data_IF_524127124062
#
_entry.id   IF_524127124062
#
_cell.length_a   1.000
_cell.length_b   1.000
_cell.length_c   1.000
_cell.angle_alpha   90.00
_cell.angle_beta   90.00
_cell.angle_gamma   90.00
#
_symmetry.space_group_name_H-M   'P 1'
#
loop_
_entity.id
_entity.type
_entity.pdbx_description
1 polymer ?
#
# COMPACT_ATOMS: atom_id res chain seq x y z
N UNK A 1 -7.73 -7.91 -2.55
CA UNK A 1 -6.16 -8.93 -2.57
C UNK A 1 -5.92 -9.31 -3.95
N UNK A 2 -6.36 -9.80 -4.60
CA UNK A 2 -5.48 -10.34 -6.41
C UNK A 2 -4.48 -9.11 -6.87
N UNK A 3 -5.31 -7.75 -6.33
CA UNK A 3 -4.22 -6.71 -7.42
C UNK A 3 -3.56 -5.96 -6.37
N UNK A 4 -3.38 -6.00 -4.82
CA UNK A 4 -2.28 -5.70 -4.16
C UNK A 4 -1.36 -6.30 -3.77
N UNK A 5 -1.37 -8.02 -4.00
CA UNK A 5 -0.10 -8.67 -3.70
C UNK A 5 0.84 -8.68 -4.91
N UNK A 6 0.80 -8.12 -5.89
CA UNK A 6 1.99 -8.14 -7.13
C UNK A 6 2.45 -7.10 -6.68
N UNK A 7 1.74 -6.07 -6.29
CA UNK A 7 2.50 -4.52 -5.67
C UNK A 7 3.27 -5.04 -4.29
N UNK A 8 3.14 -6.07 -3.43
CA UNK A 8 4.07 -6.45 -2.51
C UNK A 8 5.03 -7.15 -3.10
N UNK A 9 5.09 -7.72 -4.08
CA UNK A 9 5.97 -8.66 -4.47
C UNK A 9 6.92 -7.73 -5.24
N UNK A 10 6.31 -6.82 -5.98
CA UNK A 10 7.37 -5.81 -6.46
C UNK A 10 8.24 -4.99 -5.68
N UNK A 11 7.77 -4.78 -4.66
CA UNK A 11 8.42 -3.89 -3.50
C UNK A 11 9.02 -4.94 -3.09
N UNK A 12 8.79 -6.28 -2.30
CA UNK A 12 10.44 -7.20 -2.09
C UNK A 12 11.46 -7.15 -3.68
N UNK A 13 10.76 -7.41 -4.34
CA UNK A 13 11.97 -7.09 -5.48
C UNK A 13 13.07 -6.33 -5.42
N UNK A 14 12.55 -4.95 -5.32
CA UNK A 14 12.74 -3.56 -5.38
C UNK A 14 13.54 -3.63 -4.05
N UNK A 15 13.64 -3.88 -3.07
CA UNK A 15 14.78 -3.95 -1.83
C UNK A 15 15.40 -5.33 -2.23
N UNK A 16 15.92 -6.02 -2.68
CA UNK A 16 16.58 -7.73 -2.81
C UNK A 16 15.93 -8.48 -1.99
N UNK A 17 14.72 -8.48 -1.80
CA UNK A 17 14.70 -9.81 -0.44
C UNK A 17 14.58 -11.35 -1.17
N UNK A 18 15.27 -11.90 -0.68
CA UNK A 18 15.06 -13.80 -0.72
C UNK A 18 13.46 -14.15 -1.01
N UNK A 19 13.35 -15.19 -1.22
CA UNK A 19 12.38 -15.80 -1.24
C UNK A 19 11.51 -16.21 -0.40
N UNK A 20 12.53 -16.43 1.08
CA UNK A 20 11.95 -16.62 2.33
C UNK A 20 11.67 -15.55 2.90
N UNK A 21 12.69 -14.81 2.83
CA UNK A 21 12.49 -13.02 3.25
C UNK A 21 10.83 -12.35 2.41
N UNK A 22 10.59 -12.73 1.43
CA UNK A 22 9.59 -12.88 0.46
C UNK A 22 8.21 -13.25 1.10
N UNK A 23 8.20 -14.06 1.55
CA UNK A 23 7.18 -15.33 2.41
C UNK A 23 7.13 -14.61 4.06
N UNK A 24 8.13 -14.79 4.64
CA UNK A 24 8.37 -13.94 5.95
C UNK A 24 7.23 -12.43 5.40
N UNK A 25 7.79 -11.90 4.60
CA UNK A 25 7.12 -10.04 4.78
C UNK A 25 5.51 -10.88 4.56
N UNK A 26 5.33 -10.94 3.65
CA UNK A 26 3.88 -11.49 3.02
C UNK A 26 2.85 -11.66 4.29
N UNK A 27 3.53 -13.15 5.37
CA UNK A 27 2.82 -13.35 6.06
C UNK A 27 2.95 -12.58 7.63
N UNK A 28 3.71 -11.49 7.58
CA UNK A 28 3.86 -10.53 8.59
C UNK A 28 3.08 -9.35 8.70
N UNK A 29 2.61 -9.33 7.31
CA UNK A 29 1.06 -8.46 6.63
C UNK A 29 0.34 -9.14 6.78
N UNK A 30 0.03 -10.03 7.09
CA UNK A 30 -0.91 -10.95 7.55
C UNK A 30 -1.38 -11.61 9.21
N UNK A 31 -0.19 -11.67 9.75
CA UNK A 31 -0.16 -11.25 11.03
C UNK A 31 -0.75 -9.49 11.59
N UNK A 32 0.31 -8.68 10.70
CA UNK A 32 -0.11 -7.05 11.89
C UNK A 32 -1.62 -6.91 10.79
N UNK A 33 -2.24 -7.08 9.99
CA UNK A 33 -3.57 -7.02 9.88
C UNK A 33 -4.64 -8.21 10.69
N UNK A 34 -4.09 -8.98 10.67
CA UNK A 34 -5.26 -10.01 11.49
C UNK A 34 -5.16 -9.32 13.04
N UNK A 35 -3.91 -9.21 13.39
CA UNK A 35 -3.80 -8.59 15.24
C UNK A 35 -4.34 -7.16 15.48
N UNK A 36 -4.04 -6.09 14.29
CA UNK A 36 -5.15 -4.91 14.42
C UNK A 36 -6.52 -5.05 14.21
N UNK A 37 -6.83 -5.91 13.32
CA UNK A 37 -8.10 -6.06 13.09
C UNK A 37 -9.03 -6.89 14.92
N UNK A 38 -8.59 -7.38 14.97
CA UNK A 38 -9.10 -8.03 15.60
C UNK A 38 -9.51 -7.51 17.16
N UNK A 39 -7.90 -6.97 17.50
CA UNK A 39 -8.04 -6.21 18.68
C UNK A 39 -8.73 -5.27 18.76
N UNK A 40 -8.59 -4.18 17.85
CA UNK A 40 -9.28 -2.96 17.16
C UNK A 40 -11.10 -3.13 17.19
N UNK A 41 -11.38 -4.35 16.50
CA UNK A 41 -12.88 -4.51 16.52
C UNK A 41 -13.52 -4.92 17.63
N UNK A 42 -12.88 -6.17 18.35
CA UNK A 42 -13.10 -6.85 19.63
C UNK A 42 -13.46 -5.42 20.77
N UNK A 43 -12.40 -4.59 20.77
CA UNK A 43 -12.33 -4.02 22.21
C UNK A 43 -12.55 -2.63 22.09
N UNK A 44 -13.32 -1.93 20.54
CA UNK A 44 -13.92 -0.50 20.21
C UNK A 44 -15.68 -1.39 19.94
N UNK A 45 -15.99 -2.63 19.65
CA UNK A 45 -17.32 -3.28 19.52
C UNK A 45 -18.00 -1.95 18.39
N UNK A 46 -16.63 -2.33 17.41
CA UNK A 46 -16.59 -0.56 15.99
C UNK A 46 -16.05 -2.06 14.45
N UNK A 47 -16.54 -1.92 13.55
CA UNK A 47 -15.98 -2.75 12.83
C UNK A 47 -14.58 -2.08 12.09
N UNK A 48 -13.77 -1.89 12.77
CA UNK A 48 -12.45 -1.20 12.77
C UNK A 48 -11.65 -2.45 11.60
N UNK A 49 -11.46 -1.95 10.54
CA UNK A 49 -10.66 -3.13 9.37
C UNK A 49 -9.05 -2.76 9.36
N UNK A 50 -8.25 -3.39 9.81
CA UNK A 50 -6.63 -3.08 9.10
C UNK A 50 -6.37 -3.62 7.42
N UNK A 51 -5.42 -3.14 6.94
CA UNK A 51 -5.09 -3.64 6.04
C UNK A 51 -3.28 -3.08 5.85
N UNK A 52 -2.42 -4.22 5.30
CA UNK A 52 -1.17 -3.43 5.00
C UNK A 52 -1.68 -2.34 3.77
N UNK A 53 -0.21 -1.37 3.89
CA UNK A 53 -0.34 0.03 2.80
C UNK A 53 0.41 -0.32 1.55
N UNK A 54 -0.79 -0.23 0.59
CA UNK A 54 -0.55 -0.61 -0.51
C UNK A 54 0.17 0.31 -1.37
N UNK A 55 0.04 1.62 -1.06
CA UNK A 55 0.41 2.82 -1.53
C UNK A 55 1.72 2.88 -1.20
N UNK A 56 1.91 2.35 0.21
CA UNK A 56 3.57 2.12 0.83
C UNK A 56 4.07 1.45 -0.22
N UNK A 57 3.54 0.14 -0.19
CA UNK A 57 4.01 -0.92 -1.29
C UNK A 57 4.39 -0.29 -2.46
N UNK A 58 3.59 0.38 -3.21
CA UNK A 58 4.46 1.01 -3.93
C UNK A 58 4.86 1.90 -4.45
N UNK A 59 5.29 2.95 -3.32
CA UNK A 59 6.46 3.45 -2.96
C UNK A 59 7.61 2.62 -2.46
N UNK A 60 7.71 1.50 -2.03
CA UNK A 60 8.97 0.69 -1.77
C UNK A 60 9.78 -0.05 -3.30
N UNK A 61 8.41 -0.45 -4.36
CA UNK A 61 8.80 -0.87 -5.45
C UNK A 61 9.03 0.25 -6.12
N UNK A 62 8.89 1.55 -6.32
CA UNK A 62 9.16 2.87 -6.96
C UNK A 62 10.57 3.23 -6.67
N UNK A 63 11.42 3.07 -5.66
CA UNK A 63 12.20 3.65 -4.48
C UNK A 63 13.37 2.39 -5.08
N UNK A 64 14.25 3.67 -6.08
CA UNK A 64 15.54 3.16 -6.14
C UNK A 64 16.53 3.20 -5.46
N UNK A 65 17.59 2.73 -5.16
CA UNK A 65 18.77 2.82 -4.69
C UNK A 65 19.03 2.44 -3.19
N UNK A 66 17.87 1.51 -2.69
CA UNK A 66 17.32 0.83 -1.33
C UNK A 66 19.39 -0.06 -1.28
N UNK A 67 19.90 0.12 -0.21
CA UNK A 67 21.26 -0.74 -0.40
C UNK A 67 21.15 -2.19 -0.07
N UNK A 68 20.38 -2.57 0.65
CA UNK A 68 19.82 -3.92 1.46
C UNK A 68 18.44 -4.11 1.72
N UNK A 69 17.75 -5.67 2.08
CA UNK A 69 16.47 -5.91 2.57
C UNK A 69 16.61 -5.49 3.79
N UNK A 70 17.73 -5.45 4.92
CA UNK A 70 17.90 -4.81 6.02
C UNK A 70 17.83 -2.99 6.20
N UNK A 71 18.11 -2.83 5.13
CA UNK A 71 18.15 -0.94 5.15
C UNK A 71 16.32 -0.66 5.14
N UNK A 72 15.67 -1.56 4.21
CA UNK A 72 14.36 -1.01 4.15
C UNK A 72 13.84 -1.98 5.35
N UNK A 73 14.61 -2.77 6.16
CA UNK A 73 13.68 -2.97 7.39
C UNK A 73 13.45 -1.88 8.67
N UNK A 74 15.83 -1.00 8.67
CA UNK A 74 15.07 0.14 9.04
C UNK A 74 14.69 0.67 9.41
N UNK A 75 13.88 1.24 7.76
CA UNK A 75 13.22 2.41 6.89
C UNK A 75 11.74 1.88 7.37
N UNK A 76 10.99 0.67 7.61
CA UNK A 76 9.65 0.35 8.15
C UNK A 76 9.53 0.12 9.38
N UNK A 77 10.66 -0.01 10.16
CA UNK A 77 10.84 0.21 11.91
C UNK A 77 10.64 1.70 11.46
N UNK A 78 11.32 2.61 11.84
CA UNK A 78 11.20 4.34 11.70
C UNK A 78 9.87 4.22 11.15
N UNK A 79 8.86 4.06 10.05
CA UNK A 79 7.69 4.43 10.11
C UNK A 79 6.95 3.90 10.66
N UNK A 80 6.92 2.72 11.26
CA UNK A 80 6.19 2.11 12.63
C UNK A 80 6.42 3.16 13.77
N UNK A 81 7.28 3.58 14.30
CA UNK A 81 7.81 4.61 15.56
C UNK A 81 7.08 5.50 15.15
N UNK A 82 7.25 6.38 13.92
CA UNK A 82 6.97 7.60 14.02
C UNK A 82 5.23 7.19 13.83
N UNK A 83 4.24 6.41 13.19
CA UNK A 83 2.80 6.01 13.87
C UNK A 83 3.02 6.20 14.92
N UNK A 84 3.40 5.36 16.36
CA UNK A 84 3.46 5.18 17.77
C UNK A 84 3.74 7.01 18.03
N UNK A 85 4.63 7.84 17.86
CA UNK A 85 4.71 8.73 18.15
C UNK A 85 3.61 9.66 17.87
N UNK A 86 2.76 9.93 16.19
CA UNK A 86 1.95 10.32 16.04
C UNK A 86 0.91 10.00 17.25
N UNK A 87 0.58 8.55 17.40
CA UNK A 87 -0.64 7.95 18.61
C UNK A 87 -0.34 8.42 20.10
N UNK A 88 0.89 8.54 20.24
CA UNK A 88 1.27 9.15 21.51
C UNK A 88 1.31 10.86 21.65
N UNK A 89 1.85 11.49 20.77
CA UNK A 89 1.97 12.61 20.79
C UNK A 89 1.01 13.77 20.11
N UNK A 90 -0.15 14.42 20.25
CA UNK A 90 -1.37 15.03 19.52
C UNK A 90 -0.65 15.82 18.53
N UNK A 91 0.59 16.29 19.00
CA UNK A 91 1.03 17.91 18.03
C UNK A 91 1.23 16.93 17.19
N UNK A 92 1.97 16.24 16.83
CA UNK A 92 2.58 15.50 15.85
C UNK A 92 1.50 15.11 14.52
N UNK A 93 0.60 14.54 14.83
CA UNK A 93 -1.29 14.44 14.46
C UNK A 93 -1.50 15.60 13.46
N UNK A 94 -1.28 16.58 14.02
CA UNK A 94 -2.03 17.95 13.87
C UNK A 94 -1.13 18.53 12.28
N UNK A 95 0.69 18.26 12.80
CA UNK A 95 1.36 18.31 11.91
C UNK A 95 1.36 17.99 10.62
N UNK A 96 0.78 16.26 10.34
CA UNK A 96 0.68 15.63 9.73
C UNK A 96 -0.60 16.65 8.34
N UNK A 97 -1.44 16.70 9.58
CA UNK A 97 -3.10 17.13 9.12
C UNK A 97 -2.80 19.24 8.10
N UNK A 98 -1.51 19.14 8.41
CA UNK A 98 -1.27 20.93 7.76
C UNK A 98 -0.69 20.80 6.59
N UNK A 99 -0.56 19.12 5.97
CA UNK A 99 0.76 18.97 5.04
C UNK A 99 -0.96 19.06 3.94
N UNK A 100 -1.02 19.80 3.06
CA UNK A 100 -1.67 20.48 2.29
C UNK A 100 -2.14 19.04 1.07
N UNK A 101 -3.64 18.35 1.35
CA UNK A 101 -4.13 17.42 0.82
C UNK A 101 -3.70 16.86 -1.21
N UNK A 102 -3.39 18.19 -1.72
CA UNK A 102 -3.48 18.49 -3.01
C UNK A 102 -1.90 17.77 -3.09
N UNK A 103 -0.53 18.32 -2.14
CA UNK A 103 0.52 18.03 -2.32
C UNK A 103 0.55 16.40 -1.67
N UNK A 104 -0.05 15.83 -0.81
CA UNK A 104 0.03 14.65 -0.60
C UNK A 104 -0.81 13.94 -1.60
N UNK A 105 -1.86 14.14 -2.12
CA UNK A 105 -2.68 13.48 -3.53
C UNK A 105 -1.25 13.17 -4.36
N UNK A 106 -0.84 14.27 -5.11
CA UNK A 106 0.28 14.55 -6.19
C UNK A 106 1.25 13.47 -5.90
N UNK A 107 1.85 13.60 -4.78
CA UNK A 107 2.88 12.86 -3.94
C UNK A 107 2.43 11.39 -4.44
N UNK A 108 1.01 11.07 -3.92
CA UNK A 108 0.55 9.36 -3.71
C UNK A 108 0.49 8.89 -5.37
N UNK A 109 -0.07 10.02 -6.07
CA UNK A 109 -0.64 9.77 -8.01
C UNK A 109 0.94 9.50 -8.64
N UNK A 110 2.15 10.27 -8.24
CA UNK A 110 3.70 9.86 -8.82
C UNK A 110 4.08 8.62 -8.56
N UNK A 111 3.70 8.23 -7.17
CA UNK A 111 4.41 6.91 -6.93
C UNK A 111 3.45 5.42 -7.17
N UNK A 112 2.32 5.78 -7.93
CA UNK A 112 1.13 4.75 -8.21
C UNK A 112 1.28 4.97 -10.00
N UNK A 113 1.60 6.55 -10.57
CA UNK A 113 1.81 6.29 -11.98
C UNK A 113 2.89 5.46 -12.62
N UNK A 114 3.73 5.27 -11.62
CA UNK A 114 5.13 4.70 -12.39
C UNK A 114 4.62 2.85 -12.13
N UNK A 115 4.33 2.48 -11.27
CA UNK A 115 3.68 1.13 -11.39
C UNK A 115 2.37 1.04 -12.56
N UNK A 116 1.72 2.02 -13.09
CA UNK A 116 0.53 1.84 -14.04
C UNK A 116 1.19 1.96 -14.88
N UNK A 117 2.82 2.89 -15.17
CA UNK A 117 3.40 2.71 -16.58
C UNK A 117 3.77 1.62 -16.37
N UNK A 118 4.78 1.01 -15.71
CA UNK A 118 5.70 -0.52 -15.90
C UNK A 118 4.55 -1.81 -16.74
N UNK A 119 3.33 -1.73 -16.23
CA UNK A 119 2.70 -2.83 -17.36
C UNK A 119 2.56 -2.42 -18.69
N UNK A 120 2.80 -1.08 -19.06
CA UNK A 120 2.72 -0.68 -20.53
C UNK A 120 4.34 -1.08 -21.19
N UNK A 121 5.00 -1.29 -20.16
CA UNK A 121 6.92 -1.26 -20.77
C UNK A 121 6.75 -2.92 -20.99
N UNK A 122 6.08 -3.89 -20.47
CA UNK A 122 5.44 -5.36 -20.92
C UNK A 122 4.98 -5.27 -22.28
N UNK A 123 3.96 -4.68 -23.01
CA UNK A 123 3.57 -4.42 -24.18
C UNK A 123 4.71 -5.23 -25.55
N UNK A 124 5.76 -4.76 -25.54
CA UNK A 124 6.51 -5.17 -26.75
C UNK A 124 6.93 -6.32 -26.40
N UNK A 125 6.61 -6.79 -25.11
CA UNK A 125 7.97 -8.66 -25.24
C UNK A 125 6.85 -9.55 -25.10
N UNK A 126 5.15 -9.13 -24.85
CA UNK A 126 3.82 -10.07 -24.21
C UNK A 126 2.66 -9.37 -24.57
N UNK A 127 2.52 -9.12 -26.11
CA UNK A 127 1.73 -8.67 -26.38
C UNK A 127 0.43 -9.03 -26.23
N UNK A 128 0.18 -10.72 -26.93
CA UNK A 128 -0.89 -11.62 -26.48
C UNK A 128 -1.19 -11.62 -24.93
N UNK A 129 -0.39 -11.37 -23.70
CA UNK A 129 -0.85 -11.88 -22.41
C UNK A 129 -1.49 -10.37 -22.09
N UNK A 130 -0.73 -8.97 -22.45
CA UNK A 130 -1.37 -7.76 -21.54
C UNK A 130 -2.23 -6.60 -22.83
N UNK A 131 -2.52 -7.15 -23.88
CA UNK A 131 -3.41 -6.29 -24.39
C UNK A 131 -4.99 -6.95 -23.88
N UNK A 132 -5.19 -7.66 -24.44
CA UNK A 132 -6.39 -8.97 -23.89
C UNK A 132 -6.67 -8.54 -22.44
N UNK A 133 -5.93 -8.52 -21.20
CA UNK A 133 -5.73 -8.53 -20.14
C UNK A 133 -6.61 -6.86 -20.07
N UNK A 134 -5.75 -5.87 -20.59
CA UNK A 134 -6.12 -4.55 -20.67
C UNK A 134 -7.45 -4.59 -20.70
N UNK A 135 -8.11 -4.73 -21.99
CA UNK A 135 -9.29 -5.02 -22.83
C UNK A 135 -10.09 -5.47 -21.73
N UNK A 136 -9.92 -6.80 -21.00
CA UNK A 136 -10.64 -7.37 -20.40
C UNK A 136 -10.96 -6.66 -18.75
N UNK A 137 -9.97 -5.83 -18.46
CA UNK A 137 -10.12 -5.16 -17.20
C UNK A 137 -11.22 -3.60 -17.62
N UNK A 138 -10.86 -3.23 -18.69
CA UNK A 138 -11.72 -2.15 -19.24
C UNK A 138 -13.40 -2.38 -18.83
N UNK A 139 -13.15 -3.57 -19.54
CA UNK A 139 -14.63 -4.30 -19.97
C UNK A 139 -15.41 -4.82 -18.58
N UNK A 140 -14.57 -5.57 -17.68
CA UNK A 140 -15.23 -6.08 -16.32
C UNK A 140 -14.87 -4.94 -15.62
N UNK A 141 -14.53 -3.94 -15.78
CA UNK A 141 -14.61 -2.60 -14.77
C UNK A 141 -16.36 -2.01 -14.90
N UNK A 142 -16.24 -1.79 -16.19
CA UNK A 142 -17.98 -1.70 -16.87
C UNK A 142 -19.02 -2.03 -15.92
N UNK A 143 -18.80 -3.31 -15.84
CA UNK A 143 -20.20 -4.12 -15.24
C UNK A 143 -19.80 -4.87 -13.94
N UNK A 144 -18.54 -5.08 -13.45
CA UNK A 144 -17.95 -5.98 -12.20
C UNK A 144 -16.68 -4.79 -11.53
N UNK A 145 -17.19 -3.46 -11.32
CA UNK A 145 -16.17 -2.53 -11.29
C UNK A 145 -15.07 -3.30 -9.93
N UNK A 146 -15.73 -3.82 -8.69
CA UNK A 146 -15.08 -4.58 -7.87
C UNK A 146 -14.29 -6.06 -8.12
N UNK A 147 -14.68 -6.83 -8.45
CA UNK A 147 -14.08 -7.56 -9.05
C UNK A 147 -12.92 -7.80 -10.40
N UNK A 148 -12.80 -6.56 -11.22
CA UNK A 148 -12.24 -5.68 -12.55
C UNK A 148 -10.85 -6.46 -12.32
N UNK A 149 -10.11 -6.46 -11.41
CA UNK A 149 -8.76 -6.74 -10.68
C UNK A 149 -8.24 -8.73 -10.52
N UNK A 150 -9.45 -8.91 -10.23
CA UNK A 150 -9.50 -10.27 -9.88
C UNK A 150 -10.07 -11.29 -11.14
N UNK A 151 -10.74 -10.54 -11.69
CA UNK A 151 -11.40 -11.52 -13.46
C UNK A 151 -9.42 -11.18 -14.13
N UNK A 152 -9.04 -9.93 -14.06
CA UNK A 152 -7.73 -10.02 -14.91
C UNK A 152 -6.56 -10.97 -14.28
N UNK A 153 -6.81 -11.07 -13.13
CA UNK A 153 -5.98 -12.29 -12.37
C UNK A 153 -6.26 -13.36 -12.81
N UNK A 154 -7.21 -14.07 -12.54
CA UNK A 154 -7.43 -15.40 -12.90
C UNK A 154 -7.56 -15.20 -14.56
N UNK A 155 -8.31 -14.82 -15.22
CA UNK A 155 -8.15 -14.56 -17.01
C UNK A 155 -6.72 -15.19 -17.46
N UNK A 156 -5.76 -13.85 -16.54
CA UNK A 156 -4.12 -14.22 -17.13
C UNK A 156 -3.66 -15.17 -16.61
N UNK A 157 -4.26 -16.11 -15.69
CA UNK A 157 -3.58 -16.97 -15.10
C UNK A 157 -3.75 -17.95 -15.94
N UNK A 158 -4.79 -17.68 -16.37
CA UNK A 158 -5.17 -19.17 -17.37
C UNK A 158 -4.73 -18.84 -19.01
N UNK A 159 -4.98 -17.25 -19.18
CA UNK A 159 -4.06 -17.34 -20.53
C UNK A 159 -2.19 -17.34 -20.62
N UNK A 160 -1.80 -17.15 -19.15
CA UNK A 160 -0.30 -17.73 -19.53
C UNK A 160 -0.31 -19.25 -19.40
N UNK A 161 -0.69 -19.66 -18.92
CA UNK A 161 -0.70 -21.17 -18.78
C UNK A 161 -1.01 -21.70 -20.10
N UNK A 162 -2.32 -21.51 -20.86
CA UNK A 162 -2.17 -21.63 -22.40
C UNK A 162 -1.23 -21.35 -23.28
N UNK A 163 -0.55 -20.07 -22.70
CA UNK A 163 0.91 -19.87 -23.19
C UNK A 163 2.28 -20.48 -23.16
N UNK A 164 1.64 -21.60 -22.00
CA UNK A 164 2.73 -21.94 -21.65
C UNK A 164 4.09 -21.56 -20.74
N UNK A 165 3.41 -20.20 -20.38
CA UNK A 165 4.61 -19.35 -19.73
C UNK A 165 4.52 -19.35 -18.17
N UNK A 166 3.62 -20.45 -17.50
CA UNK A 166 3.49 -20.52 -16.18
C UNK A 166 4.65 -21.34 -15.73
N UNK A 167 5.65 -21.20 -14.99
CA UNK A 167 6.14 -22.47 -14.13
C UNK A 167 5.95 -23.42 -13.38
N UNK A 168 6.68 -24.44 -13.19
CA UNK A 168 6.08 -25.33 -12.32
C UNK A 168 5.91 -24.71 -11.07
N UNK A 169 4.62 -25.17 -10.47
CA UNK A 169 3.97 -24.82 -9.34
C UNK A 169 4.52 -25.66 -8.48
N UNK A 170 5.00 -24.40 -6.94
CA UNK A 170 5.79 -25.09 -6.21
C UNK A 170 5.02 -25.94 -5.45
N UNK A 171 5.40 -27.27 -4.40
CA UNK A 171 4.51 -27.37 -3.36
C UNK A 171 3.65 -26.85 -2.60
N UNK A 172 3.18 -27.16 -1.74
CA UNK A 172 2.35 -26.61 -0.83
C UNK A 172 2.97 -26.45 0.54
N UNK A 173 3.37 -25.24 1.25
CA UNK A 173 4.12 -25.01 2.51
C UNK A 173 3.35 -24.01 3.92
N UNK A 174 4.28 -24.68 4.18
CA UNK A 174 3.78 -23.07 5.81
C UNK A 174 4.78 -22.15 5.46
N UNK A 175 4.28 -20.97 6.14
CA UNK A 175 5.63 -19.91 6.03
C UNK A 175 6.44 -20.38 7.23
N UNK A 176 7.71 -20.30 6.82
CA UNK A 176 8.79 -19.61 7.98
C UNK A 176 9.05 -18.58 8.06
N UNK A 177 8.47 -17.67 9.29
CA UNK A 177 9.38 -16.58 9.30
C UNK A 177 10.52 -16.14 9.72
N UNK A 178 11.04 -15.10 8.97
CA UNK A 178 12.40 -14.53 8.60
C UNK A 178 12.44 -13.76 9.65
N UNK A 179 13.31 -13.52 10.44
CA UNK A 179 13.97 -12.59 11.18
C UNK A 179 15.24 -11.56 10.61
N UNK A 180 15.12 -10.36 10.19
CA UNK A 180 15.91 -9.74 9.74
C UNK A 180 16.24 -8.21 10.49
N UNK A 181 17.89 -8.28 11.10
CA UNK A 181 18.13 -6.62 12.15
C UNK A 181 17.78 -5.71 11.03
N UNK A 182 17.49 -4.86 11.28
CA UNK A 182 17.49 -3.81 10.39
C UNK A 182 19.02 -2.76 10.73
N UNK A 183 19.41 -2.64 9.69
CA UNK A 183 20.15 -1.69 9.36
C UNK A 183 19.88 0.03 9.00
N UNK A 184 20.63 0.73 9.58
CA UNK A 184 20.29 1.58 9.97
C UNK A 184 21.02 3.09 8.81
N UNK A 185 20.58 2.91 7.66
CA UNK A 185 21.35 3.88 6.81
C UNK A 185 20.27 5.51 6.68
N UNK A 186 20.85 6.35 7.23
CA UNK A 186 19.69 7.18 6.91
C UNK A 186 19.61 7.54 5.72
N UNK A 187 20.08 7.75 4.60
CA UNK A 187 19.75 7.97 3.05
C UNK A 187 17.79 7.02 3.02
N UNK A 188 18.07 5.79 3.54
CA UNK A 188 16.97 5.34 3.25
C UNK A 188 15.82 5.44 4.29
N UNK A 189 16.74 5.92 5.75
CA UNK A 189 15.36 6.43 6.79
C UNK A 189 14.95 7.52 6.58
N UNK A 190 15.24 8.49 5.62
CA UNK A 190 14.66 9.90 5.58
C UNK A 190 14.61 9.24 3.89
N UNK A 191 15.16 8.85 2.94
CA UNK A 191 14.25 8.62 1.68
C UNK A 191 13.37 7.81 1.30
N UNK A 192 13.17 6.92 2.22
CA UNK A 192 11.99 5.94 2.35
C UNK A 192 11.34 5.64 3.65
N UNK A 193 11.78 5.50 4.30
CA UNK A 193 11.06 5.35 5.59
C UNK A 193 10.13 6.59 6.01
N UNK A 194 10.57 8.17 5.81
CA UNK A 194 9.46 9.19 6.16
C UNK A 194 8.52 9.14 5.12
N UNK A 195 8.83 8.92 3.83
CA UNK A 195 7.66 8.59 2.64
C UNK A 195 6.86 7.86 3.11
N UNK A 196 7.25 6.71 3.80
CA UNK A 196 6.53 5.64 3.88
C UNK A 196 5.27 6.34 5.32
N UNK A 197 5.60 6.44 6.06
CA UNK A 197 4.70 6.76 6.97
C UNK A 197 3.86 7.76 6.54
N UNK A 198 3.92 9.03 6.15
CA UNK A 198 3.34 10.14 5.58
C UNK A 198 2.19 9.60 4.71
N UNK A 199 2.78 8.91 3.20
CA UNK A 199 2.02 7.58 2.68
C UNK A 199 1.35 7.00 3.54
N UNK A 200 1.15 6.33 4.28
CA UNK A 200 0.75 5.42 5.56
C UNK A 200 -0.64 6.18 5.91
N UNK A 201 -0.38 7.15 6.53
CA UNK A 201 -0.98 8.33 7.37
C UNK A 201 -2.08 9.02 6.34
N UNK A 202 -1.39 9.88 4.94
CA UNK A 202 -2.58 10.56 4.26
C UNK A 202 -3.16 9.28 3.50
N UNK A 203 -3.02 8.59 3.09
CA UNK A 203 -4.08 7.78 1.83
C UNK A 203 -4.09 6.41 2.67
N UNK A 204 -3.84 6.12 3.76
CA UNK A 204 -4.79 4.79 4.52
C UNK A 204 -5.70 5.46 5.75
N UNK A 205 -4.93 5.83 6.74
CA UNK A 205 -5.47 5.54 7.89
C UNK A 205 -6.18 7.09 7.47
N UNK A 206 -6.11 8.46 7.31
CA UNK A 206 -6.83 9.46 7.30
C UNK A 206 -8.45 9.05 6.02
N UNK A 207 -8.22 8.38 5.09
CA UNK A 207 -9.56 7.92 4.33
C UNK A 207 -10.28 6.77 4.94
N UNK A 208 -9.35 5.82 6.40
CA UNK A 208 -9.73 4.80 6.71
C UNK A 208 -10.79 5.44 7.87
N UNK A 209 -10.37 6.27 8.76
CA UNK A 209 -11.18 7.48 9.42
C UNK A 209 -12.33 7.88 8.93
N UNK A 210 -11.63 8.36 7.99
CA UNK A 210 -13.31 9.00 7.19
C UNK A 210 -14.83 8.36 6.92
N UNK A 211 -14.25 6.67 6.25
CA UNK A 211 -15.06 5.96 5.65
C UNK A 211 -16.05 5.24 7.56
N UNK A 212 -14.84 4.84 7.93
CA UNK A 212 -15.66 5.10 9.68
C UNK A 212 -16.83 6.00 10.05
N UNK A 213 -16.55 6.84 9.93
CA UNK A 213 -17.04 8.43 10.53
C UNK A 213 -18.29 8.21 9.65
N UNK A 214 -18.02 8.70 7.80
CA UNK A 214 -19.25 8.35 7.25
C UNK A 214 -20.04 7.42 7.66
N UNK A 215 -19.58 6.15 8.18
CA UNK A 215 -20.83 5.20 8.32
C UNK A 215 -21.30 5.21 10.01
N UNK A 216 -20.94 6.13 10.29
CA UNK A 216 -21.76 6.87 11.89
C UNK A 216 -21.05 6.21 13.28
N UNK A 217 -19.84 5.67 12.88
CA UNK A 217 -18.80 5.23 13.81
C UNK A 217 -17.57 6.18 14.48
N UNK A 218 -17.04 6.86 15.70
CA UNK A 218 -16.74 7.46 16.68
C UNK A 218 -15.16 6.37 17.00
N UNK A 219 -14.10 6.17 15.94
CA UNK A 219 -12.97 5.22 16.31
C UNK A 219 -12.29 6.37 16.85
N UNK A 220 -11.83 5.77 17.75
CA UNK A 220 -10.52 6.81 19.01
C UNK A 220 -8.78 6.97 18.08
N UNK A 221 -8.40 7.70 17.81
CA UNK A 221 -7.46 7.99 16.93
C UNK A 221 -6.34 7.13 17.28
N UNK A 222 -5.97 7.96 19.09
CA UNK A 222 -4.64 6.93 19.30
C UNK A 222 -4.41 6.00 19.52
N UNK A 223 -5.85 5.10 20.27
CA UNK A 223 -6.04 3.57 20.66
C UNK A 223 -5.59 2.99 18.78
N UNK A 224 -6.20 3.12 17.60
CA UNK A 224 -5.99 3.06 16.69
C UNK A 224 -4.84 2.64 15.88
N UNK A 225 -3.77 3.90 15.82
CA UNK A 225 -2.33 4.13 15.68
C UNK A 225 -1.83 3.53 16.56
N UNK A 226 -1.94 3.68 18.01
CA UNK A 226 -1.20 2.91 18.51
C UNK A 226 -0.95 1.39 17.86
N UNK A 227 -2.51 0.71 18.02
CA UNK A 227 -2.31 -1.07 17.38
C UNK A 227 -1.96 -1.32 16.09
N UNK A 228 -1.80 -0.28 15.32
CA UNK A 228 -1.48 -0.62 13.83
C UNK A 228 -0.11 -0.41 14.30
N UNK A 229 0.67 0.73 14.73
CA UNK A 229 1.76 0.64 14.65
C UNK A 229 2.79 0.27 15.61
N UNK A 230 2.09 -0.70 16.44
CA UNK A 230 2.89 -1.26 17.31
C UNK A 230 2.74 -2.86 16.40
N UNK A 231 1.67 -3.26 15.61
CA UNK A 231 1.52 -4.58 15.05
C UNK A 231 2.64 -4.58 14.42
N UNK A 232 3.05 -2.82 13.36
CA UNK A 232 4.03 -2.68 12.62
C UNK A 232 5.08 -2.83 12.84
N UNK A 233 5.47 -2.34 13.80
CA UNK A 233 6.96 -2.59 14.31
C UNK A 233 7.22 -3.82 14.73
N UNK A 234 6.19 -4.56 15.57
CA UNK A 234 6.58 -6.17 15.91
C UNK A 234 7.01 -7.13 14.81
N UNK A 235 6.13 -6.71 13.21
CA UNK A 235 6.27 -7.66 11.98
C UNK A 235 7.08 -7.04 10.98
N UNK A 236 8.04 -5.76 11.30
CA UNK A 236 8.92 -5.07 10.43
C UNK A 236 9.92 -5.99 10.41
N UNK A 237 10.42 -6.33 11.54
CA UNK A 237 11.27 -7.54 11.74
C UNK A 237 11.23 -8.36 10.76
N UNK A 238 9.98 -8.79 10.54
CA UNK A 238 9.75 -10.01 9.62
C UNK A 238 10.06 -9.54 8.15
N UNK A 239 10.39 -8.42 8.18
CA UNK A 239 10.17 -7.29 6.84
C UNK A 239 9.21 -7.22 6.10
N UNK A 240 7.83 -7.04 7.21
CA UNK A 240 6.95 -6.26 6.67
C UNK A 240 6.97 -4.87 6.77
N UNK A 241 6.46 -4.38 5.87
CA UNK A 241 6.07 -2.58 5.77
C UNK A 241 4.45 -2.41 6.78
N UNK A 242 4.37 -1.20 6.44
CA UNK A 242 3.16 -0.63 7.59
C UNK A 242 1.35 -1.26 7.17
N UNK A 243 1.32 -1.68 8.17
CA UNK A 243 0.06 -1.63 8.61
C UNK A 243 -0.96 -0.36 9.04
N UNK A 244 -1.99 -0.40 8.67
CA UNK A 244 -2.96 0.89 8.77
C UNK A 244 -4.47 0.46 8.85
N UNK A 245 -5.14 1.51 9.36
CA UNK A 245 -6.88 1.43 8.62
C UNK A 245 -6.69 1.04 7.11
N UNK A 246 -7.93 -0.02 6.87
CA UNK A 246 -8.49 -0.46 5.45
C UNK A 246 -9.78 0.30 5.04
N UNK A 247 -9.63 1.50 3.75
CA UNK A 247 -11.09 2.18 3.45
C UNK A 247 -11.81 1.76 2.96
N UNK A 248 -11.38 0.85 1.88
CA UNK A 248 -12.33 0.15 0.98
C UNK A 248 -12.71 -1.33 1.54
N UNK A 249 -12.07 -1.87 2.46
CA UNK A 249 -12.79 -3.46 3.36
C UNK A 249 -13.26 -2.80 4.27
N UNK A 250 -13.08 -1.76 5.09
CA UNK A 250 -13.77 -1.42 6.07
C UNK A 250 -15.48 -0.93 5.39
N UNK A 251 -15.51 0.17 4.40
CA UNK A 251 -16.66 0.06 3.67
C UNK A 251 -17.60 -1.24 3.45
N UNK A 252 -16.95 -2.11 3.21
CA UNK A 252 -17.73 -3.08 3.17
C UNK A 252 -18.48 -3.85 4.64
N UNK A 253 -17.24 -3.65 5.55
CA UNK A 253 -17.76 -4.46 6.63
C UNK A 253 -18.51 -3.15 7.54
N UNK A 254 -18.65 -2.35 7.30
CA UNK A 254 -19.26 -1.05 8.16
C UNK A 254 -20.90 -1.27 7.00
N UNK A 255 -20.87 -1.72 6.29
CA UNK A 255 -22.66 -1.53 5.16
C UNK A 255 -23.56 -2.88 6.04
N UNK A 256 -24.43 -2.83 5.47
CA UNK A 256 -25.80 -3.70 5.99
C UNK A 256 -25.18 -5.08 5.54
N UNK A 257 -24.66 -5.48 4.30
CA UNK A 257 -24.26 -7.12 4.08
C UNK A 257 -23.04 -7.36 5.04
N UNK A 258 -22.89 -6.73 6.05
CA UNK A 258 -21.93 -7.56 7.05
C UNK A 258 -22.80 -7.65 8.31
N UNK A 259 -23.77 -7.31 8.47
CA UNK A 259 -24.45 -7.70 9.39
C UNK A 259 -26.18 -6.70 9.45
N UNK A 260 -27.13 -6.66 9.37
CA UNK A 260 -28.60 -5.40 9.20
C UNK A 260 -27.53 -4.65 10.77
N UNK A 261 -27.69 -5.42 12.09
CA UNK A 261 -27.27 -4.18 13.20
C UNK A 261 -26.46 -3.65 12.90
N UNK A 262 -26.61 -2.49 13.41
CA UNK A 262 -25.14 -1.41 13.03
C UNK A 262 -23.92 -1.75 14.53
N UNK A 263 -24.56 -2.46 15.27
CA UNK A 263 -24.06 -2.28 16.40
C UNK A 263 -23.23 -4.10 16.26
N UNK A 264 -23.54 -4.89 15.49
CA UNK A 264 -22.97 -6.52 15.39
C UNK A 264 -22.25 -6.19 14.29
N UNK A 265 -21.89 -4.86 13.53
CA UNK A 265 -21.17 -5.38 12.67
C UNK A 265 -19.90 -5.24 12.88
N UNK A 266 -19.47 -5.35 14.25
CA UNK A 266 -18.06 -5.49 14.59
C UNK A 266 -17.68 -6.64 14.62
N UNK A 267 -18.46 -7.98 14.62
CA UNK A 267 -17.91 -9.47 14.37
C UNK A 267 -17.25 -9.63 13.10
N UNK A 268 -17.99 -8.85 12.27
CA UNK A 268 -16.36 -8.58 10.61
C UNK A 268 -15.32 -9.01 10.88
N UNK A 269 -14.92 -8.33 12.07
CA UNK A 269 -13.36 -7.84 12.31
C UNK A 269 -12.73 -9.50 12.74
N UNK A 270 -13.15 -10.12 13.84
CA UNK A 270 -12.50 -11.63 14.24
C UNK A 270 -12.77 -12.49 12.84
N UNK A 271 -13.99 -12.53 12.27
CA UNK A 271 -13.74 -13.30 10.78
C UNK A 271 -12.19 -12.97 9.80
N UNK A 272 -12.75 -11.33 9.70
CA UNK A 272 -11.52 -11.19 8.49
C UNK A 272 -10.38 -11.26 9.77
N UNK A 273 -10.00 -11.31 10.47
CA UNK A 273 -8.77 -11.54 11.38
C UNK A 273 -8.47 -12.98 10.82
N UNK A 274 -9.41 -13.96 10.94
CA UNK A 274 -9.41 -15.61 11.01
C UNK A 274 -8.90 -16.19 9.55
N UNK A 275 -8.86 -14.90 8.33
CA UNK A 275 -8.81 -15.35 7.17
C UNK A 275 -7.56 -14.88 6.93
N UNK A 276 -7.15 -13.76 7.87
CA UNK A 276 -5.62 -13.32 7.61
C UNK A 276 -4.71 -14.04 8.21
N UNK A 277 -4.83 -14.59 9.60
CA UNK A 277 -4.20 -15.35 10.14
C UNK A 277 -3.87 -16.90 9.32
N UNK A 278 -4.89 -17.04 8.29
CA UNK A 278 -4.90 -18.42 7.79
C UNK A 278 -4.12 -17.69 6.97
N UNK A 279 -4.08 -16.96 5.70
CA UNK A 279 -3.10 -15.87 4.73
C UNK A 279 -1.92 -16.38 5.01
N UNK A 280 -1.36 -15.39 6.52
CA UNK A 280 -0.10 -15.86 7.01
C UNK A 280 0.64 -16.96 7.34
N UNK A 281 -0.21 -18.42 7.54
CA UNK A 281 -0.08 -18.99 8.10
C UNK A 281 0.54 -19.88 6.09
N UNK A 282 -0.23 -19.41 5.34
CA UNK A 282 0.34 -19.95 3.95
C UNK A 282 1.25 -19.24 3.41
N UNK A 283 1.78 -17.80 3.79
CA UNK A 283 2.09 -17.00 2.63
C UNK A 283 3.07 -17.25 1.62
N UNK A 284 4.29 -18.89 2.26
CA UNK A 284 5.09 -18.81 1.68
C UNK A 284 4.22 -19.99 0.11
N UNK A 285 3.57 -20.50 0.37
CA UNK A 285 2.23 -21.00 -0.60
C UNK A 285 2.11 -20.18 -1.70
N UNK A 286 1.36 -18.82 -1.61
CA UNK A 286 0.85 -17.68 -1.89
C UNK A 286 1.68 -16.88 -2.66
N UNK A 287 2.90 -16.56 -2.22
CA UNK A 287 4.47 -16.46 -3.02
C UNK A 287 5.04 -17.33 -4.09
N UNK A 288 5.19 -18.25 -3.84
CA UNK A 288 5.59 -19.13 -4.67
C UNK A 288 4.38 -19.66 -5.90
N UNK A 289 2.82 -19.95 -5.76
CA UNK A 289 2.01 -19.22 -6.66
C UNK A 289 1.72 -18.40 -7.83
N UNK A 290 2.02 -16.73 -7.13
CA UNK A 290 2.55 -15.78 -7.82
C UNK A 290 4.27 -15.51 -8.24
N UNK A 291 5.10 -16.20 -7.74
CA UNK A 291 6.37 -16.51 -8.24
C UNK A 291 6.33 -17.46 -9.68
N UNK A 292 5.28 -18.55 -9.87
CA UNK A 292 5.35 -19.14 -11.25
C UNK A 292 4.29 -18.41 -12.11
N UNK A 293 3.62 -17.40 -11.95
CA UNK A 293 3.01 -16.37 -12.49
C UNK A 293 4.09 -15.39 -13.74
N UNK A 294 4.13 -15.05 -14.95
CA UNK A 294 4.92 -14.34 -15.64
C UNK A 294 5.01 -13.19 -14.87
N UNK A 295 6.36 -12.25 -15.29
CA UNK A 295 6.13 -10.82 -14.78
C UNK A 295 5.19 -9.95 -15.37
N UNK A 296 5.05 -10.19 -16.44
CA UNK A 296 4.05 -9.07 -17.84
C UNK A 296 2.93 -9.54 -16.64
N UNK A 297 2.13 -10.70 -16.19
CA UNK A 297 1.28 -10.45 -15.67
C UNK A 297 1.07 -9.57 -14.80
N UNK A 298 2.59 -10.20 -13.92
CA UNK A 298 2.18 -9.63 -12.67
C UNK A 298 2.07 -8.25 -12.45
N UNK A 299 2.75 -7.46 -13.79
CA UNK A 299 2.79 -5.85 -13.98
C UNK A 299 1.46 -5.23 -14.03
N UNK A 300 0.91 -6.05 -15.11
CA UNK A 300 -0.98 -5.85 -15.50
C UNK A 300 -1.85 -5.93 -14.51
N UNK A 301 -1.75 -6.78 -13.68
CA UNK A 301 -2.92 -7.02 -12.90
C UNK A 301 -2.56 -6.00 -11.60
N UNK A 302 -1.05 -5.94 -11.03
CA UNK A 302 -1.09 -4.77 -10.31
C UNK A 302 -1.62 -2.94 -10.68
N UNK A 303 -0.57 -3.08 -12.35
CA UNK A 303 -1.40 -1.94 -12.97
C UNK A 303 -2.78 -1.38 -13.15
N UNK A 304 -3.39 -2.33 -13.63
CA UNK A 304 -4.49 -2.16 -13.77
C UNK A 304 -5.69 -2.04 -12.23
N UNK A 305 -5.17 -2.56 -11.14
CA UNK A 305 -5.27 -2.55 -9.52
C UNK A 305 -5.52 -0.67 -8.92
N UNK A 306 -4.34 -0.68 -9.56
CA UNK A 306 -3.87 0.49 -8.93
C UNK A 306 -5.08 1.96 -9.82
N UNK A 307 -5.07 2.13 -11.03
CA UNK A 307 -5.47 2.87 -12.18
C UNK A 307 -6.33 3.44 -11.10
N UNK A 308 -7.67 3.32 -10.87
CA UNK A 308 -8.85 3.70 -9.98
C UNK A 308 -8.00 4.47 -8.90
N UNK A 309 -7.19 4.19 -7.86
CA UNK A 309 -6.37 5.01 -6.85
C UNK A 309 -5.75 5.99 -7.62
N UNK A 310 -4.68 5.91 -8.69
CA UNK A 310 -4.31 6.79 -9.33
C UNK A 310 -5.22 8.05 -10.26
N UNK A 311 -6.16 7.72 -10.59
CA UNK A 311 -7.03 8.67 -10.80
C UNK A 311 -7.63 9.33 -10.15
N UNK A 312 -8.56 9.16 -9.31
CA UNK A 312 -9.05 9.41 -7.68
C UNK A 312 -7.69 10.62 -7.07
N UNK A 313 -6.06 10.03 -7.29
CA UNK A 313 -5.12 10.71 -6.42
C UNK A 313 -4.86 12.27 -7.30
N UNK A 314 -4.92 11.75 -8.88
CA UNK A 314 -4.35 12.74 -9.78
C UNK A 314 -5.70 13.90 -9.44
N UNK A 315 -7.25 13.49 -9.16
CA UNK A 315 -8.05 14.45 -9.21
C UNK A 315 -8.02 15.23 -8.20
N UNK A 316 -7.47 14.44 -6.85
CA UNK A 316 -7.41 15.05 -5.44
C UNK A 316 -5.97 16.07 -5.54
N UNK A 317 -5.33 15.84 -6.41
CA UNK A 317 -4.11 16.75 -6.26
C UNK A 317 -3.99 18.03 -7.25
N UNK A 318 -5.35 18.14 -7.94
CA UNK A 318 -5.14 18.99 -9.03
C UNK A 318 -6.41 20.29 -9.02
N UNK A 319 -7.32 19.75 -8.07
CA UNK A 319 -8.88 19.87 -7.47
C UNK A 319 -8.55 22.01 -6.91
N UNK A 320 -7.59 21.70 -6.71
CA UNK A 320 -7.56 23.33 -6.00
C UNK A 320 -6.79 24.06 -6.86
N UNK A 321 -7.23 25.11 -7.24
CA UNK A 321 -6.79 25.94 -7.77
C UNK A 321 -5.05 26.55 -7.65
N UNK A 322 -5.13 26.86 -6.52
CA UNK A 322 -4.30 28.08 -5.49
C UNK A 322 -2.74 27.09 -4.81
N UNK A 323 -3.44 25.71 -5.05
CA UNK A 323 -1.96 25.11 -4.80
C UNK A 323 -2.01 23.58 -6.08
N UNK A 324 -2.21 24.01 -7.60
CA UNK A 324 -1.95 23.36 -8.51
C UNK A 324 -0.73 23.10 -8.58
N UNK A 325 -0.51 24.61 -8.48
CA UNK A 325 1.35 24.74 -9.53
C UNK A 325 1.90 23.50 -8.26
N UNK A 326 2.14 23.37 -6.80
CA UNK A 326 2.88 22.76 -5.93
C UNK A 326 2.65 21.28 -6.12
N UNK A 327 1.41 21.26 -6.58
CA UNK A 327 1.10 19.68 -6.67
C UNK A 327 1.43 19.16 -8.09
N UNK A 328 1.94 19.99 -9.34
CA UNK A 328 2.12 19.52 -10.46
C UNK A 328 3.72 19.36 -10.23
N UNK A 329 4.42 19.86 -9.24
CA UNK A 329 5.84 19.99 -8.65
C UNK A 329 6.02 18.82 -8.39
N UNK A 330 5.42 18.76 -7.21
CA UNK A 330 5.45 17.34 -6.53
C UNK A 330 5.11 16.02 -6.85
N UNK A 331 4.21 16.11 -8.41
CA UNK A 331 3.80 15.00 -9.06
C UNK A 331 4.76 14.95 -9.95
N UNK A 332 5.36 15.78 -10.76
CA UNK A 332 6.45 16.14 -11.85
C UNK A 332 7.85 14.86 -10.95
N UNK A 333 8.44 15.77 -10.15
CA UNK A 333 9.27 14.82 -8.97
C UNK A 333 9.44 13.83 -8.84
N UNK A 334 8.06 13.59 -8.28
CA UNK A 334 7.80 11.86 -7.59
C UNK A 334 7.66 10.68 -9.08
N UNK A 335 7.32 11.08 -10.12
CA UNK A 335 7.60 10.28 -11.16
C UNK A 335 8.58 10.37 -11.65
N UNK A 336 9.09 11.46 -11.93
CA UNK A 336 10.42 11.41 -12.16
C UNK A 336 11.28 9.96 -11.98
N UNK A 337 11.42 9.66 -10.51
CA UNK A 337 12.27 8.18 -10.20
C UNK A 337 13.36 8.89 -9.57
N UNK A 338 13.78 10.41 -9.78
CA UNK A 338 15.12 10.85 -9.66
C UNK A 338 15.66 10.43 -8.16
N UNK A 339 17.14 10.43 -7.67
CA UNK A 339 17.81 9.95 -6.81
C UNK A 339 18.69 10.88 -6.17
N UNK A 340 18.57 12.02 -5.41
CA UNK A 340 19.69 12.65 -4.88
C UNK A 340 19.88 12.05 -3.62
N UNK A 341 21.38 12.25 -3.20
CA UNK A 341 22.23 12.27 -2.42
C UNK A 341 21.73 10.77 -1.52
N UNK A 342 21.01 9.94 -2.29
CA UNK A 342 20.14 8.08 -1.88
C UNK A 342 19.16 8.41 -1.65
N UNK A 343 18.60 10.25 -1.38
CA UNK A 343 16.73 9.78 -1.16
C UNK A 343 16.23 9.75 -2.50
N UNK A 344 15.16 9.01 -2.33
CA UNK A 344 14.61 8.78 -3.22
C UNK A 344 13.06 10.10 -3.88
N UNK A 345 12.46 10.12 -4.98
CA UNK A 345 11.96 10.84 -5.83
C UNK A 345 10.92 11.38 -4.64
N UNK A 346 10.07 10.90 -4.06
CA UNK A 346 8.77 10.78 -3.47
C UNK A 346 9.54 11.71 -2.33
N UNK A 347 10.35 11.74 -1.87
CA UNK A 347 10.55 12.34 -0.52
C UNK A 347 11.21 13.93 -1.10
N UNK A 348 11.74 14.25 -2.37
CA UNK A 348 12.21 15.03 -2.84
C UNK A 348 10.96 15.82 -3.60
N UNK A 349 9.82 15.18 -4.13
CA UNK A 349 8.84 15.79 -4.56
C UNK A 349 7.80 16.27 -3.54
N UNK A 350 7.81 15.59 -2.24
CA UNK A 350 7.20 16.58 -1.24
C UNK A 350 7.74 17.58 -0.80
N UNK A 351 9.03 17.53 -0.86
CA UNK A 351 10.07 18.99 -0.59
C UNK A 351 10.01 20.03 -1.75
N UNK A 352 10.12 19.59 -2.60
CA UNK A 352 9.57 20.99 -3.84
C UNK A 352 8.30 20.76 -3.63
N UNK A 353 7.49 20.17 -3.05
CA UNK A 353 5.76 20.78 -3.46
C UNK A 353 5.73 21.83 -1.96
N UNK A 354 6.00 21.55 -0.59
CA UNK A 354 6.11 22.22 0.16
C UNK A 354 7.11 23.82 -0.35
N UNK A 355 7.89 23.81 -1.07
CA UNK A 355 8.69 25.18 -1.20
C UNK A 355 7.96 25.79 -2.16
N UNK A 356 7.64 25.27 -3.47
CA UNK A 356 6.43 26.09 -3.78
C UNK A 356 5.34 26.72 -3.72
N UNK A 357 4.83 26.36 -2.64
CA UNK A 357 3.55 26.73 -2.10
C UNK A 357 4.35 27.59 -0.70
N UNK A 358 5.54 27.30 -0.35
CA UNK A 358 5.89 28.42 0.81
C UNK A 358 5.93 29.77 -0.07
N UNK A 359 6.81 29.98 -1.46
CA UNK A 359 6.94 30.81 -2.28
C UNK A 359 5.84 31.22 -2.68
N UNK A 360 4.89 30.66 -3.20
CA UNK A 360 3.35 31.48 -3.43
C UNK A 360 2.89 31.96 -2.56
N UNK A 361 2.95 31.44 -1.36
CA UNK A 361 2.11 32.36 -0.14
C UNK A 361 3.12 33.50 0.36
N UNK A 362 4.20 33.29 0.40
CA UNK A 362 4.83 34.60 0.85
C UNK A 362 4.95 35.84 -0.69
N UNK A 363 4.92 35.41 -1.90
CA UNK A 363 4.82 36.70 -2.93
C UNK A 363 3.20 37.17 -3.07
N UNK A 364 2.53 36.05 -2.51
CA UNK A 364 0.93 36.44 -2.48
C UNK A 364 0.60 37.61 -1.24
N UNK A 365 1.59 37.87 -0.23
CA UNK A 365 1.65 38.58 0.83
C UNK A 365 1.74 40.38 0.68
#
# INVERSE_FOLDING_TARGET
>A
MGGALPIVLAATQAVGATPEQTSSWVSGLGIATALSALILSVRSRMPIIAAWSTPGAALIASTPGVPSFAAAVGAFVLAAVLILLTAAVRPLGRLIEKIPASIAAAMLAGILLRLVMAMFEHVPSAPLLVLPLLLLFVVARAFLPTLASLAVLVAGALLAWSLGLVKPLPALGLTTLEFTMPVWDVATLVGLGVPLYLVTMASQNLPGFAVLRASGYQPPASPVLAVTGAASLGTAFLGSHTSNLAAISAAICTGPDAHPDPAKRWIAGPFYAAFWALFALFGASVVGLFAALPPALLATVAGTALLGSTAGALGSALSGDQDRLAAAGTLAVTVSGVSLLGIGSAFWGLVIGLLILAIDRFLKR
#
